data_IF_229918566933
#
_entry.id   IF_229918566933
#
_cell.length_a   1.000
_cell.length_b   1.000
_cell.length_c   1.000
_cell.angle_alpha   90.00
_cell.angle_beta   90.00
_cell.angle_gamma   90.00
#
_symmetry.space_group_name_H-M   'P 1'
#
loop_
_entity.id
_entity.type
_entity.pdbx_description
1 polymer ?
#
# COMPACT_ATOMS: atom_id res chain seq x y z
N UNK A 1 18.63 -3.05 24.70
CA UNK A 1 17.33 -2.89 23.56
C UNK A 1 16.48 -3.42 24.79
N UNK A 2 16.21 -4.62 25.49
CA UNK A 2 15.25 -5.58 26.39
C UNK A 2 14.32 -4.64 26.97
N UNK A 3 15.46 -3.89 27.97
CA UNK A 3 14.47 -2.75 29.01
C UNK A 3 13.94 -1.51 28.51
N UNK A 4 14.00 -1.39 27.19
CA UNK A 4 12.71 -0.60 26.50
C UNK A 4 11.59 -0.67 26.09
N UNK A 5 11.79 -2.56 25.72
CA UNK A 5 10.43 -3.20 24.88
C UNK A 5 9.12 -3.07 26.24
N UNK A 6 9.78 -3.40 27.48
CA UNK A 6 8.58 -2.92 28.73
C UNK A 6 8.10 -1.92 28.80
N UNK A 7 8.59 -1.15 28.63
CA UNK A 7 8.09 0.24 28.71
C UNK A 7 7.20 0.82 27.97
N UNK A 8 7.89 0.61 26.49
CA UNK A 8 6.76 0.58 25.20
C UNK A 8 5.64 -0.31 25.46
N UNK A 9 6.03 -1.46 25.98
CA UNK A 9 4.38 -2.08 26.11
C UNK A 9 3.16 -2.02 26.65
N UNK A 10 3.28 -0.80 27.25
CA UNK A 10 1.96 0.25 28.04
C UNK A 10 1.50 1.26 27.20
N UNK A 11 -0.08 0.97 26.43
CA UNK A 11 -0.30 1.24 25.56
C UNK A 11 -0.02 3.09 25.29
N UNK A 12 -0.22 3.63 27.18
CA UNK A 12 0.18 4.82 26.87
C UNK A 12 1.23 5.29 26.80
N UNK A 13 2.97 4.56 27.02
CA UNK A 13 3.39 4.78 26.70
C UNK A 13 3.75 4.88 25.24
N UNK A 14 3.51 3.54 24.59
CA UNK A 14 3.45 3.15 23.46
C UNK A 14 2.95 5.12 22.36
N UNK A 15 2.03 5.39 22.55
CA UNK A 15 1.51 7.08 21.83
C UNK A 15 2.35 8.02 22.57
N UNK A 16 2.72 8.17 23.53
CA UNK A 16 3.80 9.12 24.27
C UNK A 16 4.78 8.98 23.06
N UNK A 17 5.72 7.55 22.92
CA UNK A 17 7.33 7.58 22.14
C UNK A 17 6.79 7.77 20.94
N UNK A 18 5.73 7.40 20.33
CA UNK A 18 5.90 7.99 18.49
C UNK A 18 5.15 8.88 18.31
N UNK A 19 4.63 10.05 19.43
CA UNK A 19 4.22 11.31 19.23
C UNK A 19 5.69 12.07 19.75
N UNK A 20 6.88 11.57 20.12
CA UNK A 20 7.54 12.60 20.42
C UNK A 20 9.21 11.81 20.38
N UNK A 21 9.52 10.75 19.93
CA UNK A 21 10.53 10.26 19.33
C UNK A 21 11.57 10.79 18.26
N UNK A 22 12.67 11.20 18.34
CA UNK A 22 13.57 11.74 17.25
C UNK A 22 13.43 11.20 16.07
N UNK A 23 13.21 12.52 15.11
CA UNK A 23 12.57 11.95 13.85
C UNK A 23 11.40 11.94 13.71
N UNK A 24 10.92 12.21 14.47
CA UNK A 24 9.23 12.03 14.39
C UNK A 24 8.93 13.68 13.61
N UNK A 25 8.26 13.73 12.71
CA UNK A 25 7.68 15.20 11.87
C UNK A 25 6.78 15.86 13.17
N UNK A 26 6.78 17.02 13.30
CA UNK A 26 5.85 17.40 13.94
C UNK A 26 4.72 18.38 13.25
N UNK A 27 3.42 17.50 13.53
CA UNK A 27 1.83 18.13 13.31
C UNK A 27 1.66 19.35 14.42
N UNK A 28 1.89 20.13 14.70
CA UNK A 28 1.92 21.34 15.44
C UNK A 28 2.46 21.32 16.61
N UNK A 29 2.36 21.38 18.36
CA UNK A 29 2.76 20.73 19.17
C UNK A 29 3.12 19.43 19.55
N UNK A 30 3.23 18.16 18.96
CA UNK A 30 3.94 17.31 19.04
C UNK A 30 3.69 16.27 17.35
N UNK A 31 4.15 14.95 17.53
CA UNK A 31 4.14 14.39 15.84
C UNK A 31 2.91 13.47 15.40
N UNK A 32 1.64 13.89 16.62
CA UNK A 32 0.26 12.51 16.49
C UNK A 32 -0.55 13.35 15.57
N UNK A 33 -1.10 12.90 15.06
CA UNK A 33 -2.00 13.54 13.78
C UNK A 33 -3.31 12.52 14.00
N UNK A 34 -4.51 12.88 13.17
CA UNK A 34 -5.79 12.38 13.03
C UNK A 34 -6.65 12.62 11.67
N UNK A 35 -7.46 12.56 10.81
CA UNK A 35 -8.18 13.12 10.31
C UNK A 35 -8.23 14.23 9.91
N UNK A 36 -9.52 14.68 10.17
CA UNK A 36 -10.05 16.53 10.36
C UNK A 36 -9.60 16.63 11.80
N UNK A 37 -9.75 16.71 13.11
CA UNK A 37 -8.84 17.40 14.16
C UNK A 37 -7.40 18.18 14.00
N UNK A 38 -7.04 19.08 13.94
CA UNK A 38 -5.86 19.92 14.06
C UNK A 38 -5.09 20.06 15.42
N UNK A 39 -6.06 19.86 16.44
CA UNK A 39 -5.86 20.37 17.84
C UNK A 39 -5.96 18.90 18.52
N UNK A 40 -5.27 18.04 18.50
CA UNK A 40 -4.88 16.71 19.30
C UNK A 40 -4.05 16.99 20.65
N UNK A 41 -5.13 16.75 22.14
CA UNK A 41 -4.37 17.04 23.04
C UNK A 41 -3.51 15.33 23.56
N UNK A 42 -2.39 14.91 22.99
CA UNK A 42 -1.48 14.20 23.11
C UNK A 42 -1.94 13.00 24.74
N UNK A 43 -1.96 14.13 25.72
CA UNK A 43 -2.33 13.56 27.36
C UNK A 43 -3.37 12.82 27.20
N UNK A 44 -4.76 13.47 26.37
CA UNK A 44 -5.93 12.87 26.30
C UNK A 44 -6.11 11.63 25.80
N UNK A 45 -5.41 11.56 24.32
CA UNK A 45 -5.57 10.49 23.54
C UNK A 45 -4.70 8.95 24.39
N UNK A 46 -3.56 9.29 25.02
CA UNK A 46 -3.09 8.56 25.30
C UNK A 46 -3.14 7.61 26.75
N UNK A 47 -4.24 8.75 27.51
CA UNK A 47 -4.94 8.38 28.55
C UNK A 47 -6.33 7.53 27.76
N UNK A 48 -7.06 7.84 27.04
CA UNK A 48 -8.00 7.49 26.34
C UNK A 48 -7.98 5.82 25.78
N UNK A 49 -6.16 5.89 24.87
CA UNK A 49 -6.04 4.61 24.87
C UNK A 49 -5.75 3.37 25.29
N UNK A 50 -4.83 4.00 26.71
CA UNK A 50 -4.14 3.00 28.07
C UNK A 50 -5.53 2.82 28.47
N UNK A 51 -6.87 3.42 28.86
CA UNK A 51 -8.15 2.73 29.60
C UNK A 51 -8.81 2.11 28.64
N UNK A 52 -8.30 1.97 27.91
CA UNK A 52 -9.37 1.49 26.66
C UNK A 52 -9.44 -0.42 26.64
N UNK A 53 -10.79 -0.36 27.25
CA UNK A 53 -10.40 -2.57 27.57
C UNK A 53 -10.41 -3.00 26.53
N UNK A 54 -10.88 -2.74 25.43
CA UNK A 54 -10.87 -3.43 24.41
C UNK A 54 -9.57 -4.23 23.19
N UNK A 55 -9.55 -3.89 22.43
CA UNK A 55 -8.77 -4.74 21.09
C UNK A 55 -8.07 -2.75 20.47
N UNK A 56 -6.87 -3.20 20.79
CA UNK A 56 -5.92 -1.55 20.14
C UNK A 56 -5.17 -2.65 18.93
N UNK A 57 -4.99 -2.09 17.98
CA UNK A 57 -4.13 -2.85 17.08
C UNK A 57 -3.03 -1.29 16.24
N UNK A 58 -1.69 -2.01 16.40
CA UNK A 58 -0.59 -0.78 16.06
C UNK A 58 0.13 -1.47 15.02
N UNK A 59 -0.53 -0.66 13.24
CA UNK A 59 -0.20 -0.84 12.41
C UNK A 59 0.72 0.04 12.21
N UNK A 60 1.87 -0.75 11.41
CA UNK A 60 3.06 0.16 10.87
C UNK A 60 3.40 0.34 9.66
N UNK A 61 2.73 1.43 8.86
CA UNK A 61 3.26 1.41 7.43
C UNK A 61 4.09 1.85 6.87
N UNK A 62 5.67 1.04 5.79
CA UNK A 62 6.46 1.54 6.04
C UNK A 62 6.96 1.89 4.08
N UNK A 63 7.50 2.64 3.80
CA UNK A 63 8.13 2.88 2.50
C UNK A 63 9.39 2.84 2.45
N UNK A 64 10.34 2.02 0.97
CA UNK A 64 11.76 2.33 1.03
C UNK A 64 11.92 3.77 0.79
N UNK A 65 12.80 4.61 1.48
CA UNK A 65 13.40 6.29 1.24
C UNK A 65 13.14 6.17 -0.29
N UNK A 66 13.88 5.52 -1.21
CA UNK A 66 13.98 6.17 -2.89
C UNK A 66 11.78 6.40 -3.24
N UNK A 67 11.33 4.93 -2.53
CA UNK A 67 10.02 5.06 -3.48
C UNK A 67 8.90 6.43 -2.12
N UNK A 68 9.56 6.81 -1.11
CA UNK A 68 8.82 7.80 -0.67
C UNK A 68 9.22 9.15 -1.18
N UNK A 69 10.44 9.40 -1.57
CA UNK A 69 10.76 10.63 -1.79
C UNK A 69 9.97 10.67 -3.32
N UNK A 70 9.65 9.25 -4.07
CA UNK A 70 9.76 9.63 -5.59
C UNK A 70 7.99 9.86 -5.93
N UNK A 71 7.59 8.91 -5.08
CA UNK A 71 5.84 8.99 -4.94
C UNK A 71 5.56 10.19 -3.46
N UNK A 72 6.19 11.10 -3.06
CA UNK A 72 6.05 11.88 -2.18
C UNK A 72 5.34 11.84 -1.08
N UNK A 73 5.74 10.67 -0.61
CA UNK A 73 5.53 10.09 0.80
C UNK A 73 6.44 10.65 1.96
N UNK A 74 7.11 11.70 1.47
CA UNK A 74 8.41 11.81 2.87
C UNK A 74 7.62 13.28 3.66
N UNK A 75 6.59 13.57 4.00
CA UNK A 75 5.95 14.21 5.06
C UNK A 75 4.88 13.84 5.71
N UNK A 76 4.54 14.67 6.60
CA UNK A 76 3.54 13.71 7.20
C UNK A 76 1.95 13.97 6.90
N UNK A 77 2.20 15.31 6.32
CA UNK A 77 0.84 15.77 5.42
C UNK A 77 0.26 14.59 4.24
N UNK A 78 0.98 14.48 3.77
CA UNK A 78 0.49 13.40 2.36
C UNK A 78 -0.03 12.28 2.97
N UNK A 79 1.09 11.54 4.51
CA UNK A 79 0.60 10.57 5.24
C UNK A 79 -1.10 11.13 5.51
N UNK A 80 -1.08 11.74 6.29
CA UNK A 80 -2.12 12.54 6.88
C UNK A 80 -3.37 12.27 6.08
N UNK A 81 -3.14 13.13 4.54
CA UNK A 81 -3.73 13.02 3.42
C UNK A 81 -4.58 11.51 3.16
N UNK A 82 -3.84 10.81 3.00
CA UNK A 82 -3.48 9.14 2.46
C UNK A 82 -4.39 8.13 3.60
N UNK A 83 -4.14 8.55 4.80
CA UNK A 83 -4.99 7.53 6.35
C UNK A 83 -5.94 8.68 5.81
N UNK A 84 -6.73 9.55 5.89
CA UNK A 84 -7.86 9.66 5.92
C UNK A 84 -8.42 9.73 4.72
N UNK A 85 -8.25 9.23 3.50
CA UNK A 85 -8.98 9.15 2.88
C UNK A 85 -9.02 7.59 2.99
N UNK A 86 -8.27 6.72 3.44
CA UNK A 86 -8.51 5.26 3.23
C UNK A 86 -9.29 4.62 4.76
N UNK A 87 -9.37 5.52 5.80
CA UNK A 87 -9.92 5.16 7.17
C UNK A 87 -11.13 4.49 6.96
N UNK A 88 -11.66 4.60 6.22
CA UNK A 88 -13.11 3.94 6.15
C UNK A 88 -12.72 2.51 5.44
N UNK A 89 -12.10 2.51 4.63
CA UNK A 89 -11.94 1.50 4.07
C UNK A 89 -11.15 0.17 5.55
N UNK A 90 -10.13 0.93 6.14
CA UNK A 90 -9.95 0.41 7.35
C UNK A 90 -10.90 -0.06 8.57
N UNK A 91 -11.83 0.71 8.82
CA UNK A 91 -12.85 0.38 9.71
C UNK A 91 -13.68 -1.14 9.28
N UNK A 92 -13.98 -1.35 7.67
CA UNK A 92 -14.62 -1.86 7.50
C UNK A 92 -13.69 -3.50 7.67
N UNK A 93 -12.48 -3.35 6.84
CA UNK A 93 -11.73 -4.62 7.05
C UNK A 93 -11.38 -4.91 8.35
N UNK A 94 -11.61 -3.95 9.54
CA UNK A 94 -11.34 -4.18 11.23
C UNK A 94 -12.38 -5.04 11.50
N UNK A 95 -13.83 -4.74 10.92
CA UNK A 95 -15.16 -4.88 11.49
C UNK A 95 -15.27 -3.92 12.44
N UNK A 96 -15.48 -2.92 12.41
CA UNK A 96 -15.36 -1.45 13.54
C UNK A 96 -16.33 -0.81 12.63
N UNK A 97 -17.51 -0.14 13.03
CA UNK A 97 -18.56 0.78 12.52
C UNK A 97 -17.70 2.01 12.32
N UNK A 98 -18.35 2.70 11.08
CA UNK A 98 -16.98 3.90 11.13
C UNK A 98 -17.16 4.85 11.99
N UNK A 99 -18.94 5.13 12.53
CA UNK A 99 -18.82 6.15 14.00
C UNK A 99 -18.00 5.89 15.20
N UNK A 100 -17.38 4.55 15.01
CA UNK A 100 -17.13 3.81 15.98
C UNK A 100 -15.22 3.89 16.00
N UNK A 101 -15.18 3.98 14.68
CA UNK A 101 -13.99 4.44 14.06
C UNK A 101 -13.03 5.54 15.01
N UNK A 102 -12.06 5.22 15.99
CA UNK A 102 -10.63 5.80 16.39
C UNK A 102 -9.67 5.30 15.54
N UNK A 103 -8.31 6.65 15.09
CA UNK A 103 -7.35 6.16 15.01
C UNK A 103 -6.47 7.28 14.98
N UNK A 104 -5.07 7.12 15.27
CA UNK A 104 -4.15 8.33 15.33
C UNK A 104 -2.88 7.68 14.82
N UNK A 105 -1.99 8.32 14.15
CA UNK A 105 -1.03 8.09 13.71
C UNK A 105 0.56 9.22 14.21
N UNK A 106 1.84 8.67 13.64
CA UNK A 106 3.05 9.62 13.78
C UNK A 106 3.84 9.28 12.37
N UNK A 107 4.45 10.06 11.66
CA UNK A 107 5.35 10.58 10.53
C UNK A 107 6.56 9.90 11.38
N UNK A 108 7.67 9.08 11.12
CA UNK A 108 8.81 8.67 11.47
C UNK A 108 9.59 8.82 10.40
N UNK A 109 10.29 10.26 10.15
CA UNK A 109 11.18 10.21 9.30
C UNK A 109 12.88 9.94 8.93
N UNK A 110 12.59 8.53 8.77
CA UNK A 110 13.67 7.41 9.12
C UNK A 110 14.64 7.35 7.76
N UNK A 111 16.22 6.95 7.64
CA UNK A 111 17.05 7.52 7.25
C UNK A 111 16.25 6.39 6.01
N UNK A 112 16.35 5.30 6.11
CA UNK A 112 16.41 4.19 5.16
C UNK A 112 14.84 3.72 4.88
N UNK A 113 13.99 4.00 5.78
CA UNK A 113 12.87 3.12 5.96
C UNK A 113 11.64 4.22 6.47
N UNK A 114 10.95 5.80 5.89
CA UNK A 114 9.94 6.58 6.28
C UNK A 114 9.09 5.41 6.65
N UNK A 115 8.47 5.54 7.74
CA UNK A 115 6.88 5.37 8.10
C UNK A 115 6.18 5.42 9.38
N UNK A 116 4.94 5.27 8.88
CA UNK A 116 4.14 5.58 9.65
C UNK A 116 3.66 4.71 10.99
N UNK A 117 3.73 5.20 11.87
CA UNK A 117 2.94 4.18 13.10
C UNK A 117 1.43 5.07 13.67
N UNK A 118 0.69 3.80 13.48
CA UNK A 118 -0.79 4.20 13.86
C UNK A 118 -1.10 3.36 15.19
N UNK A 119 -2.71 4.12 15.41
CA UNK A 119 -3.00 3.33 16.60
C UNK A 119 -4.85 2.77 16.14
N UNK A 120 -5.17 2.28 16.02
CA UNK A 120 -6.75 2.06 15.67
C UNK A 120 -7.52 1.27 16.71
N UNK A 121 -8.19 1.28 17.26
CA UNK A 121 -9.57 0.90 17.82
C UNK A 121 -10.82 1.35 17.54
N UNK A 122 -12.20 0.59 18.30
CA UNK A 122 -13.35 0.81 18.16
C UNK A 122 -13.16 1.81 19.50
N UNK A 123 -14.27 2.74 19.73
CA UNK A 123 -14.76 2.94 20.93
C UNK A 123 -15.97 2.32 21.73
N UNK A 124 -16.66 1.44 20.79
CA UNK A 124 -17.07 0.38 21.96
C UNK A 124 -15.99 -0.73 21.69
N UNK A 125 -16.06 -1.19 22.85
CA UNK A 125 -14.46 -1.92 23.20
C UNK A 125 -14.99 -3.38 22.92
N UNK A 126 -16.36 -3.54 22.54
CA UNK A 126 -16.94 -5.05 22.00
C UNK A 126 -17.20 -5.24 20.95
N UNK A 127 -16.93 -4.47 19.90
CA UNK A 127 -16.60 -4.53 18.23
C UNK A 127 -15.13 -4.24 17.86
N UNK A 128 -14.68 -5.16 16.63
CA UNK A 128 -13.84 -4.70 16.26
C UNK A 128 -12.92 -6.00 16.20
N UNK A 129 -12.42 -6.91 14.94
CA UNK A 129 -11.38 -7.95 14.80
C UNK A 129 -11.24 -8.07 13.67
N UNK A 130 -9.91 -8.00 13.51
CA UNK A 130 -8.95 -8.62 12.08
C UNK A 130 -8.47 -9.91 12.08
N UNK A 131 -8.95 -9.64 10.84
CA UNK A 131 -8.68 -11.27 9.89
C UNK A 131 -7.53 -11.31 9.37
N UNK A 132 -6.99 -12.25 8.94
CA UNK A 132 -6.21 -12.54 8.39
C UNK A 132 -6.38 -11.98 6.72
N UNK A 133 -7.50 -12.02 6.09
CA UNK A 133 -8.08 -11.22 4.68
C UNK A 133 -8.36 -10.02 5.26
N UNK A 134 -8.73 -9.53 6.25
CA UNK A 134 -8.81 -7.85 6.42
C UNK A 134 -7.58 -7.00 6.57
N UNK A 135 -6.52 -7.98 6.79
CA UNK A 135 -5.27 -7.39 7.00
C UNK A 135 -4.48 -7.60 5.73
N UNK A 136 -4.87 -8.35 4.87
CA UNK A 136 -4.75 -8.25 3.23
C UNK A 136 -5.01 -7.32 2.62
N UNK A 137 -6.30 -7.17 2.84
CA UNK A 137 -7.30 -6.09 2.32
C UNK A 137 -7.17 -5.19 2.25
N UNK A 138 -6.42 -4.38 3.89
CA UNK A 138 -5.99 -3.20 4.45
C UNK A 138 -4.11 -2.74 3.28
N UNK A 139 -3.78 -4.23 3.26
CA UNK A 139 -2.24 -4.12 2.55
C UNK A 139 -2.40 -3.78 1.25
N UNK A 140 -3.29 -4.55 0.15
CA UNK A 140 -3.78 -4.61 -0.97
C UNK A 140 -4.08 -2.72 -1.61
N UNK A 141 -4.88 -2.03 -0.27
CA UNK A 141 -5.76 -0.96 -0.68
C UNK A 141 -4.91 -0.02 -0.49
N UNK A 142 -4.35 0.06 0.20
CA UNK A 142 -3.04 1.33 0.68
C UNK A 142 -2.06 0.94 -0.57
N UNK A 143 -1.43 -0.16 -0.95
CA UNK A 143 -0.27 -0.05 -2.14
C UNK A 143 -1.02 0.38 -3.22
N UNK A 144 -2.72 0.00 -3.27
CA UNK A 144 -3.25 0.52 -4.89
C UNK A 144 -2.88 2.02 -4.77
N UNK A 145 -3.01 2.85 -3.74
CA UNK A 145 -3.70 4.19 -3.59
C UNK A 145 -2.08 5.11 -3.41
N UNK A 146 -1.07 4.01 -2.50
CA UNK A 146 0.21 4.28 -2.88
C UNK A 146 1.42 4.50 -4.43
N UNK A 147 0.69 3.71 -4.51
CA UNK A 147 0.99 3.23 -6.35
C UNK A 147 0.39 3.45 -7.46
N UNK A 148 -0.70 4.22 -7.32
CA UNK A 148 -2.09 4.25 -7.94
C UNK A 148 -1.36 4.35 -9.51
N UNK A 149 -0.67 5.73 -9.71
CA UNK A 149 0.01 5.96 -11.09
C UNK A 149 0.93 5.30 -11.54
N UNK A 150 1.84 4.53 -11.01
CA UNK A 150 3.02 3.73 -11.55
C UNK A 150 1.93 2.35 -12.62
N UNK A 151 1.39 2.07 -11.43
CA UNK A 151 -0.33 0.63 -11.69
C UNK A 151 -0.69 1.37 -12.82
N UNK A 152 -1.07 2.06 -13.31
CA UNK A 152 -1.93 2.87 -14.12
C UNK A 152 -1.24 2.68 -15.22
N UNK A 153 0.18 3.45 -15.42
CA UNK A 153 1.15 3.00 -16.39
C UNK A 153 1.62 1.98 -16.48
N UNK A 154 1.78 1.35 -15.89
CA UNK A 154 1.80 -0.30 -16.26
C UNK A 154 0.97 -1.02 -16.72
N UNK A 155 -0.28 -0.50 -16.17
CA UNK A 155 -1.17 -1.41 -17.17
C UNK A 155 -1.93 -0.47 -18.60
N UNK A 156 -1.39 0.27 -18.91
CA UNK A 156 -1.42 1.00 -20.11
C UNK A 156 -0.33 0.33 -21.05
N UNK A 157 0.54 0.22 -20.59
CA UNK A 157 1.95 0.04 -21.22
C UNK A 157 1.55 -1.80 -21.61
N UNK A 158 0.95 -2.47 -21.02
CA UNK A 158 0.38 -4.02 -20.94
C UNK A 158 -0.15 -3.88 -22.06
N UNK A 159 -1.47 -3.16 -21.91
CA UNK A 159 -2.36 -2.83 -22.87
C UNK A 159 -2.26 -2.72 -24.29
N UNK A 160 -1.47 -1.58 -24.34
CA UNK A 160 -0.96 -1.34 -25.82
C UNK A 160 0.51 -2.20 -26.41
N UNK A 161 1.11 -3.38 -25.33
CA UNK A 161 2.16 -4.18 -26.27
C UNK A 161 1.36 -5.50 -26.25
N UNK A 162 -0.15 -6.04 -25.28
CA UNK A 162 -0.98 -6.41 -25.89
C UNK A 162 -1.79 -6.84 -27.26
N UNK A 163 -2.49 -5.17 -27.39
CA UNK A 163 -2.81 -5.14 -28.50
C UNK A 163 -2.17 -4.63 -30.22
N UNK A 164 -0.65 -4.23 -29.97
CA UNK A 164 0.26 -4.34 -30.93
C UNK A 164 0.57 -6.23 -31.42
N UNK A 165 0.63 -7.06 -30.15
CA UNK A 165 0.53 -7.67 -30.06
C UNK A 165 -0.34 -9.14 -31.08
N UNK A 166 -1.52 -8.70 -31.22
CA UNK A 166 -2.76 -8.86 -31.82
C UNK A 166 -2.32 -8.32 -33.29
N UNK A 167 -2.55 -7.09 -33.34
CA UNK A 167 -1.96 -6.58 -34.54
C UNK A 167 -0.99 -7.11 -35.60
N UNK A 168 -0.02 -7.05 -34.84
CA UNK A 168 1.18 -8.39 -35.85
C UNK A 168 0.81 -9.46 -35.86
N UNK A 169 -0.18 -10.19 -34.91
CA UNK A 169 -0.67 -11.63 -34.95
C UNK A 169 -1.45 -11.56 -36.15
N UNK A 170 -2.45 -10.79 -36.76
CA UNK A 170 -3.93 -10.29 -37.97
C UNK A 170 -3.29 -10.29 -39.21
N UNK A 171 -2.02 -9.18 -38.70
CA UNK A 171 -1.31 -8.87 -40.37
C UNK A 171 -0.56 -10.45 -40.91
N UNK A 172 0.28 -11.29 -39.80
CA UNK A 172 0.69 -12.57 -40.08
C UNK A 172 -0.05 -13.22 -40.46
N UNK A 173 -1.20 -13.00 -40.20
CA UNK A 173 -2.24 -14.26 -40.53
C UNK A 173 -3.01 -13.65 -41.98
N UNK A 174 -2.83 -12.50 -42.22
CA UNK A 174 -3.71 -12.15 -43.35
C UNK A 174 -2.55 -12.32 -44.65
N UNK A 175 -1.54 -12.13 -44.26
CA UNK A 175 0.18 -12.73 -45.29
C UNK A 175 -0.17 -13.92 -45.47
N UNK A 176 -0.06 -14.80 -44.95
CA UNK A 176 -0.42 -16.54 -44.76
C UNK A 176 -1.63 -16.47 -45.37
N UNK A 177 -2.65 -16.17 -45.18
CA UNK A 177 -3.89 -16.05 -46.11
C UNK A 177 -3.69 -15.69 -47.33
N UNK A 178 -3.10 -14.83 -47.54
CA UNK A 178 -3.13 -14.30 -49.14
C UNK A 178 -1.63 -15.37 -50.29
N UNK A 179 -0.80 -15.95 -49.12
CA UNK A 179 -0.16 -16.63 -49.61
C UNK A 179 -0.77 -18.21 -50.20
N UNK A 180 -1.59 -18.27 -49.28
CA UNK A 180 -2.42 -19.82 -49.99
C UNK A 180 -3.11 -19.59 -50.82
N UNK A 181 -4.08 -18.93 -51.13
CA UNK A 181 -5.05 -18.38 -52.13
C UNK A 181 -4.42 -17.67 -53.52
N UNK A 182 -2.93 -17.23 -53.45
CA UNK A 182 -2.19 -17.33 -54.65
C UNK A 182 -1.29 -18.64 -55.31
N UNK A 183 -1.57 -19.32 -54.35
CA UNK A 183 -1.00 -20.74 -54.59
C UNK A 183 0.54 -20.52 -54.69
N UNK A 184 1.31 -19.24 -54.21
CA UNK A 184 2.64 -19.31 -54.26
C UNK A 184 3.10 -19.63 -53.00
N UNK A 185 3.03 -20.98 -52.42
CA UNK A 185 3.47 -21.34 -51.48
C UNK A 185 4.92 -21.63 -51.08
N UNK A 186 5.66 -20.19 -51.07
CA UNK A 186 7.07 -20.18 -50.57
C UNK A 186 6.80 -20.18 -49.07
N UNK A 187 7.78 -21.65 -48.74
CA UNK A 187 8.03 -22.06 -47.35
C UNK A 187 8.81 -20.96 -46.57
N UNK A 188 9.33 -20.44 -47.09
CA UNK A 188 10.87 -19.47 -46.18
C UNK A 188 10.00 -18.15 -46.50
N UNK A 189 9.44 -17.99 -47.05
CA UNK A 189 8.22 -16.55 -46.29
C UNK A 189 7.46 -17.22 -45.29
N UNK A 190 6.93 -18.47 -45.05
CA UNK A 190 5.95 -18.41 -43.95
C UNK A 190 6.75 -18.83 -42.86
N UNK A 191 7.56 -19.11 -42.58
CA UNK A 191 8.38 -19.45 -41.63
C UNK A 191 9.17 -18.32 -41.30
N UNK A 192 10.11 -17.14 -41.81
CA UNK A 192 9.97 -16.09 -41.83
C UNK A 192 8.78 -15.21 -40.60
N UNK A 193 7.84 -15.06 -41.51
CA UNK A 193 6.76 -14.99 -40.41
C UNK A 193 6.43 -15.46 -39.42
N UNK A 194 6.51 -16.68 -39.58
CA UNK A 194 5.90 -17.59 -37.91
C UNK A 194 7.63 -17.30 -37.35
N UNK A 195 8.55 -16.96 -37.53
CA UNK A 195 9.47 -16.90 -37.08
C UNK A 195 9.41 -15.24 -35.65
N UNK A 196 9.15 -14.58 -36.83
CA UNK A 196 8.84 -12.65 -37.07
C UNK A 196 7.83 -12.55 -35.34
N UNK A 197 6.32 -13.44 -35.72
CA UNK A 197 5.31 -13.69 -34.87
C UNK A 197 6.50 -14.39 -32.98
N UNK A 198 7.08 -15.29 -33.01
CA UNK A 198 7.74 -15.75 -32.48
C UNK A 198 8.59 -15.44 -31.79
N UNK A 199 9.33 -14.54 -31.92
CA UNK A 199 9.68 -13.25 -31.67
C UNK A 199 9.21 -12.28 -30.24
N UNK A 200 8.33 -11.37 -31.29
CA UNK A 200 7.54 -10.55 -30.57
C UNK A 200 6.62 -11.56 -30.11
N UNK A 201 6.21 -12.47 -29.48
CA UNK A 201 5.71 -13.07 -28.62
C UNK A 201 7.07 -13.32 -27.40
N UNK A 202 7.82 -13.53 -27.52
CA UNK A 202 8.89 -13.76 -26.49
C UNK A 202 9.89 -12.84 -25.55
N UNK A 203 9.42 -11.18 -26.17
CA UNK A 203 9.57 -10.09 -25.68
C UNK A 203 8.55 -9.19 -25.22
N UNK A 204 6.78 -10.51 -25.17
CA UNK A 204 5.72 -9.35 -24.17
C UNK A 204 5.92 -10.48 -23.18
N UNK A 205 6.49 -11.42 -22.97
CA UNK A 205 6.14 -12.73 -21.48
C UNK A 205 7.62 -12.11 -20.45
N UNK A 206 7.48 -10.71 -19.93
CA UNK A 206 7.94 -10.84 -18.08
C UNK A 206 6.71 -10.21 -17.11
N UNK A 207 6.87 -11.21 -16.49
CA UNK A 207 6.85 -11.10 -15.33
C UNK A 207 7.55 -10.15 -14.30
N UNK A 208 7.62 -8.70 -14.19
CA UNK A 208 8.29 -8.22 -13.27
C UNK A 208 7.07 -7.92 -11.95
N UNK A 209 8.50 -8.23 -11.49
CA UNK A 209 7.74 -8.77 -9.58
C UNK A 209 8.69 -7.27 -9.31
N UNK A 210 7.33 -6.50 -8.99
CA UNK A 210 7.52 -5.06 -8.39
C UNK A 210 7.95 -5.68 -6.90
N UNK A 211 9.07 -5.46 -6.15
CA UNK A 211 9.24 -4.90 -4.76
C UNK A 211 8.41 -4.42 -4.34
N UNK A 212 7.37 -5.07 -3.35
CA UNK A 212 6.06 -3.93 -2.65
C UNK A 212 7.36 -3.80 -1.42
N UNK A 213 7.13 -1.95 -1.22
CA UNK A 213 7.62 -2.03 0.60
C UNK A 213 6.41 -2.64 1.55
N UNK A 214 7.30 -2.94 2.43
CA UNK A 214 6.71 -4.06 3.04
C UNK A 214 5.70 -2.89 4.38
N UNK A 215 4.45 -3.50 4.18
CA UNK A 215 3.58 -2.78 4.70
C UNK A 215 3.43 -4.04 6.13
N UNK A 216 3.90 -3.67 7.20
CA UNK A 216 3.63 -4.88 8.60
C UNK A 216 2.54 -4.21 9.42
N UNK A 217 1.80 -5.06 9.51
CA UNK A 217 0.69 -4.55 10.72
C UNK A 217 0.92 -5.37 11.79
N UNK A 218 0.95 -5.30 13.00
CA UNK A 218 1.22 -6.07 13.87
C UNK A 218 0.19 -6.55 14.42
N UNK A 219 0.22 -7.84 15.04
CA UNK A 219 -1.16 -8.70 15.73
C UNK A 219 -1.64 -7.40 17.59
N UNK A 220 -2.62 -7.48 17.56
CA UNK A 220 -3.02 -7.00 18.57
C UNK A 220 -2.52 -7.20 19.51
N UNK A 221 -1.93 -6.39 20.92
CA UNK A 221 -1.27 -6.66 22.36
C UNK A 221 -2.59 -6.83 22.80
N UNK A 222 -2.60 -8.13 23.30
CA UNK A 222 -3.93 -8.78 24.24
C UNK A 222 -3.23 -7.57 25.41
N UNK A 223 -4.62 -7.87 26.15
CA UNK A 223 -4.37 -7.18 27.57
C UNK A 223 -3.50 -8.11 28.82
#
# INVERSE_FOLDING_TARGET
LEDNYDQIAKKENYLKYIASRPRTQRVGSHGLFTGEEDHLVLARVAEAVAAHPGNVWLPIISLRREDAARLGYDRAEEWKALLSKYAMEMAAAMKIPWEDFQWYAAFHDEAHHPHVHMVCYSADPSKGFLTKQGIAQIKSGLAKDIFRQELTELYQKQTQSRDALNEDARWVMEQLIEQMRSGAGDSGRMEELMEYLAERLRHTGGRKQYGLSLIHISEPTRP
#
